data_IF_441006469313
#
_entry.id   IF_441006469313
#
_cell.length_a   1.000
_cell.length_b   1.000
_cell.length_c   1.000
_cell.angle_alpha   90.00
_cell.angle_beta   90.00
_cell.angle_gamma   90.00
#
_symmetry.space_group_name_H-M   'P 1'
#
loop_
_entity.id
_entity.type
_entity.pdbx_description
1 polymer ?
#
# COMPACT_ATOMS: atom_id res chain seq x y z
N UNK A 1 7.29 3.26 25.73
CA UNK A 1 6.11 2.68 25.84
C UNK A 1 5.30 4.32 25.29
N UNK A 2 6.39 5.26 25.92
CA UNK A 2 5.56 6.39 25.12
C UNK A 2 5.83 6.84 23.98
N UNK A 3 6.98 6.19 23.39
CA UNK A 3 6.96 6.74 21.69
C UNK A 3 6.72 5.88 20.74
N UNK A 4 6.03 5.09 21.49
CA UNK A 4 5.37 4.35 20.60
C UNK A 4 3.66 4.45 20.08
N UNK A 5 3.33 5.17 21.44
CA UNK A 5 2.39 5.89 21.74
C UNK A 5 2.27 7.23 21.39
N UNK A 6 3.10 7.96 20.95
CA UNK A 6 3.16 9.40 20.08
C UNK A 6 3.55 8.90 18.42
N UNK A 7 4.19 7.72 17.81
CA UNK A 7 4.27 7.46 16.63
C UNK A 7 2.54 6.87 16.46
N UNK A 8 2.00 6.36 16.96
CA UNK A 8 0.38 6.14 16.82
C UNK A 8 -0.09 6.91 16.60
N UNK A 9 0.04 8.21 17.93
CA UNK A 9 -1.17 9.37 18.06
C UNK A 9 -0.58 10.68 16.72
N UNK A 10 0.77 10.32 16.32
CA UNK A 10 0.63 11.10 15.38
C UNK A 10 0.32 10.55 13.88
N UNK A 11 0.54 8.93 13.42
CA UNK A 11 0.01 8.55 12.34
C UNK A 11 -1.64 9.06 12.48
N UNK A 12 -2.38 8.74 13.85
CA UNK A 12 -3.95 8.39 13.67
C UNK A 12 -3.89 10.33 13.40
N UNK A 13 -3.04 11.59 13.96
CA UNK A 13 -3.76 12.83 13.46
C UNK A 13 -3.44 12.83 11.66
N UNK A 14 -2.17 11.96 11.51
CA UNK A 14 -1.99 12.42 9.83
C UNK A 14 -3.10 11.44 9.40
N UNK A 15 -3.70 10.51 9.06
CA UNK A 15 -4.67 10.06 8.66
C UNK A 15 -6.33 10.73 8.51
N UNK A 16 -6.47 11.01 10.07
CA UNK A 16 -7.77 11.22 10.12
C UNK A 16 -8.18 13.12 10.84
N UNK A 17 -6.59 13.55 11.00
CA UNK A 17 -6.99 15.23 11.38
C UNK A 17 -6.73 16.04 9.86
N UNK A 18 -6.47 15.49 8.57
CA UNK A 18 -6.35 16.39 7.99
C UNK A 18 -8.02 16.50 7.12
N UNK A 19 -8.05 17.98 7.58
CA UNK A 19 -9.35 18.42 6.72
C UNK A 19 -9.74 17.77 5.28
N UNK A 20 -10.51 17.67 4.15
CA UNK A 20 -10.55 17.59 3.05
C UNK A 20 -10.06 15.83 2.75
N UNK A 21 -9.44 15.36 3.04
CA UNK A 21 -8.45 14.00 2.87
C UNK A 21 -9.03 13.48 2.47
N UNK A 22 -9.73 12.51 3.38
CA UNK A 22 -11.07 11.66 3.04
C UNK A 22 -11.78 11.97 1.73
N UNK A 23 -12.51 13.06 2.05
CA UNK A 23 -13.48 13.12 0.79
C UNK A 23 -12.70 13.33 -0.71
N UNK A 24 -11.35 13.97 -0.55
CA UNK A 24 -10.70 13.27 -2.24
C UNK A 24 -10.27 11.77 -2.36
N UNK A 25 -9.63 11.06 -1.12
CA UNK A 25 -9.73 9.59 -1.28
C UNK A 25 -11.28 9.17 -1.67
N UNK A 26 -11.69 9.64 -1.12
CA UNK A 26 -13.57 9.14 -1.40
C UNK A 26 -13.56 9.01 -3.11
N UNK A 27 -13.09 10.08 -3.29
CA UNK A 27 -13.23 11.00 -5.01
C UNK A 27 -12.77 9.82 -5.73
N UNK A 28 -11.48 9.73 -5.62
CA UNK A 28 -10.53 8.94 -6.17
C UNK A 28 -11.19 7.50 -6.39
N UNK A 29 -10.84 7.07 -4.81
CA UNK A 29 -11.46 5.58 -5.01
C UNK A 29 -12.89 5.27 -5.46
N UNK A 30 -13.63 6.03 -5.86
CA UNK A 30 -15.17 5.36 -5.95
C UNK A 30 -15.35 5.53 -7.45
N UNK A 31 -14.26 5.66 -8.42
CA UNK A 31 -13.45 5.24 -9.41
C UNK A 31 -13.44 3.83 -9.85
N UNK A 32 -12.90 2.69 -8.69
CA UNK A 32 -12.18 1.85 -8.69
C UNK A 32 -13.82 0.80 -7.79
N UNK A 33 -14.15 1.59 -6.26
CA UNK A 33 -14.75 0.99 -5.62
C UNK A 33 -16.67 1.49 -5.10
N UNK A 34 -17.14 0.19 -5.54
CA UNK A 34 -18.80 0.47 -5.07
C UNK A 34 -19.45 -0.08 -3.79
N UNK A 35 -20.60 -0.35 -3.41
CA UNK A 35 -21.13 -0.67 -2.29
C UNK A 35 -20.65 -2.26 -2.52
N UNK A 36 -20.17 -3.27 -1.61
CA UNK A 36 -20.59 -4.63 -1.72
C UNK A 36 -19.04 -5.27 -2.31
N UNK A 37 -18.56 -4.38 -2.91
CA UNK A 37 -17.05 -4.57 -3.55
C UNK A 37 -16.13 -4.80 -2.63
N UNK A 38 -14.92 -5.71 -2.76
CA UNK A 38 -14.43 -6.19 -1.97
C UNK A 38 -12.69 -5.28 -2.29
N UNK A 39 -12.31 -5.03 -1.02
CA UNK A 39 -11.10 -4.25 -1.33
C UNK A 39 -9.84 -4.44 -0.51
N UNK A 40 -8.70 -4.75 -0.94
CA UNK A 40 -7.62 -5.17 0.10
C UNK A 40 -6.71 -3.95 0.59
N UNK A 41 -6.37 -3.55 1.43
CA UNK A 41 -5.55 -3.07 1.99
C UNK A 41 -4.39 -3.58 2.35
N UNK A 42 -3.29 -3.85 1.87
CA UNK A 42 -2.14 -4.15 2.14
C UNK A 42 -1.17 -3.25 2.90
N UNK A 43 -1.10 -3.44 4.01
CA UNK A 43 -0.40 -2.54 4.54
C UNK A 43 -1.11 -1.34 5.39
N UNK A 44 -1.97 -1.74 5.74
CA UNK A 44 -3.36 -0.44 6.32
C UNK A 44 -2.54 0.30 7.38
N UNK A 45 -2.24 -0.19 8.10
CA UNK A 45 -1.69 0.76 9.19
C UNK A 45 -2.28 0.85 10.22
N UNK A 46 -2.81 2.29 10.19
CA UNK A 46 -3.86 2.92 11.39
C UNK A 46 -5.65 2.62 10.86
N UNK A 47 -5.61 2.37 9.32
CA UNK A 47 -6.95 1.94 8.89
C UNK A 47 -7.15 2.93 8.31
N UNK A 48 -6.49 4.10 7.76
CA UNK A 48 -6.75 5.08 6.54
C UNK A 48 -7.19 5.04 5.84
N UNK A 49 -6.90 4.04 5.00
CA UNK A 49 -7.80 3.76 3.41
C UNK A 49 -9.24 3.01 4.30
N UNK A 50 -8.97 1.92 5.07
CA UNK A 50 -10.50 1.45 5.86
C UNK A 50 -11.52 1.89 5.91
N UNK A 51 -11.41 3.09 6.81
CA UNK A 51 -12.27 3.88 6.84
C UNK A 51 -12.48 4.67 5.56
N UNK A 52 -12.14 5.07 4.68
CA UNK A 52 -12.29 5.75 3.33
C UNK A 52 -13.29 4.59 2.71
N UNK A 53 -12.94 3.64 2.83
CA UNK A 53 -13.70 2.59 1.34
C UNK A 53 -14.65 1.71 2.16
N UNK A 54 -14.89 1.62 3.31
CA UNK A 54 -16.23 1.47 4.28
C UNK A 54 -16.81 2.20 3.77
N UNK A 55 -16.85 3.93 3.93
CA UNK A 55 -17.67 5.29 3.36
C UNK A 55 -18.17 5.16 2.03
N UNK A 56 -17.78 4.09 1.43
CA UNK A 56 -17.93 3.83 0.15
C UNK A 56 -18.82 2.55 -0.34
N UNK A 57 -19.37 1.46 1.28
CA UNK A 57 -19.77 0.87 0.92
C UNK A 57 -18.99 -0.25 0.37
N UNK A 58 -18.03 -0.07 0.63
CA UNK A 58 -17.00 -1.83 0.17
C UNK A 58 -17.01 -2.69 1.07
N UNK A 59 -16.43 -3.92 1.22
CA UNK A 59 -16.00 -4.79 2.35
C UNK A 59 -14.29 -4.60 2.22
N UNK A 60 -13.70 -4.56 3.34
CA UNK A 60 -12.46 -4.64 3.05
C UNK A 60 -11.94 -5.55 4.01
N UNK A 61 -10.55 -6.21 3.44
CA UNK A 61 -9.66 -6.88 3.61
C UNK A 61 -8.34 -6.05 4.29
N UNK A 62 -8.53 -5.46 5.83
CA UNK A 62 -7.33 -5.25 5.96
C UNK A 62 -5.76 -6.10 6.47
N UNK A 63 -4.86 -5.89 5.66
CA UNK A 63 -3.66 -6.91 6.46
C UNK A 63 -2.63 -5.71 6.68
N UNK A 64 -2.03 -6.28 8.33
CA UNK A 64 -0.99 -5.77 8.74
C UNK A 64 -0.52 -6.11 9.48
N UNK A 65 0.57 -6.40 9.40
CA UNK A 65 1.71 -7.09 10.25
C UNK A 65 2.12 -6.35 11.61
N UNK A 66 1.94 -5.15 11.60
CA UNK A 66 3.03 -4.21 12.79
C UNK A 66 1.53 -4.63 13.92
N UNK A 67 1.95 -4.87 15.23
CA UNK A 67 1.34 -4.95 16.35
C UNK A 67 0.52 -4.12 17.06
N UNK A 68 0.93 -3.25 16.98
CA UNK A 68 0.31 -1.23 17.37
C UNK A 68 -0.33 -0.84 16.26
N UNK A 69 -0.13 -1.36 15.14
CA UNK A 69 -1.50 -0.89 14.09
C UNK A 69 -2.32 -1.76 14.26
N UNK A 70 -2.11 -3.00 14.42
CA UNK A 70 -3.08 -3.98 14.63
C UNK A 70 -3.82 -3.97 15.70
N UNK A 71 -3.37 -3.23 16.43
CA UNK A 71 -4.24 -2.79 17.98
C UNK A 71 -5.67 -1.65 17.69
N UNK A 72 -4.82 -0.76 16.64
CA UNK A 72 -6.14 0.44 16.90
C UNK A 72 -6.80 -0.37 15.46
N UNK A 73 -6.33 -0.85 14.69
CA UNK A 73 -7.20 -1.57 13.85
C UNK A 73 -8.64 -2.39 14.13
N UNK A 74 -8.11 -3.38 15.15
CA UNK A 74 -9.42 -4.01 15.83
C UNK A 74 -10.42 -2.48 16.74
N UNK A 75 -9.52 -1.85 17.52
CA UNK A 75 -10.49 -0.97 18.39
C UNK A 75 -10.93 -0.37 17.38
N UNK A 76 -10.81 0.40 16.15
CA UNK A 76 -11.85 0.95 15.35
C UNK A 76 -12.39 0.58 14.80
N UNK A 77 -12.12 -1.04 13.55
CA UNK A 77 -12.97 -1.73 12.76
C UNK A 77 -13.33 -3.00 13.61
N UNK A 78 -12.71 -3.51 14.09
CA UNK A 78 -12.81 -4.95 15.03
C UNK A 78 -14.64 -5.35 15.18
N UNK A 79 -15.44 -4.53 14.79
CA UNK A 79 -16.81 -5.01 14.98
C UNK A 79 -17.69 -4.45 13.83
N UNK A 80 -17.09 -4.08 12.92
CA UNK A 80 -17.64 -4.05 11.67
C UNK A 80 -17.65 -5.41 10.82
N UNK A 81 -18.68 -5.93 10.50
CA UNK A 81 -19.24 -7.48 9.68
C UNK A 81 -18.38 -7.26 8.54
N UNK A 82 -18.18 -6.08 7.85
CA UNK A 82 -16.99 -5.99 6.45
C UNK A 82 -16.16 -5.77 6.56
N UNK A 83 -15.28 -5.58 7.84
CA UNK A 83 -13.67 -5.77 8.11
C UNK A 83 -13.48 -6.86 8.61
N UNK A 84 -12.58 -7.34 7.42
CA UNK A 84 -11.77 -8.21 8.17
C UNK A 84 -9.80 -7.99 8.43
N UNK A 85 -10.25 -8.27 9.27
CA UNK A 85 -8.43 -8.11 9.90
C UNK A 85 -7.51 -9.24 9.46
N UNK A 86 -6.40 -9.15 9.29
CA UNK A 86 -5.86 -9.98 8.48
C UNK A 86 -4.29 -9.74 9.26
N UNK A 87 -4.14 -10.63 10.26
CA UNK A 87 -2.85 -10.49 11.05
C UNK A 87 -1.57 -10.71 10.26
N UNK A 88 -1.00 -10.34 9.79
CA UNK A 88 0.08 -10.47 8.88
C UNK A 88 0.98 -9.85 7.76
N UNK A 89 1.94 -10.31 6.95
CA UNK A 89 2.15 -9.48 5.91
C UNK A 89 1.33 -10.74 4.62
N UNK A 90 1.78 -9.62 3.71
CA UNK A 90 1.49 -10.34 2.69
C UNK A 90 3.13 -10.80 1.64
N UNK A 91 3.46 -11.88 0.50
CA UNK A 91 4.65 -11.42 -0.13
C UNK A 91 4.29 -12.88 -1.08
N UNK A 92 5.80 -13.18 -1.70
CA UNK A 92 5.59 -14.29 -3.03
C UNK A 92 5.04 -15.76 -2.14
N UNK A 93 5.23 -16.13 -1.01
CA UNK A 93 4.91 -17.50 -0.59
C UNK A 93 4.55 -17.29 0.99
N UNK A 94 3.88 -18.43 1.20
CA UNK A 94 3.12 -18.28 2.69
C UNK A 94 4.26 -18.83 3.50
N UNK A 95 4.28 -18.15 4.62
CA UNK A 95 5.60 -18.22 6.10
C UNK A 95 5.94 -17.36 6.76
N UNK A 96 7.17 -17.32 7.45
CA UNK A 96 7.55 -16.44 8.39
C UNK A 96 8.52 -15.39 7.69
N UNK A 97 8.43 -14.12 8.38
CA UNK A 97 9.39 -13.05 7.81
C UNK A 97 9.52 -11.89 8.52
N UNK A 98 10.94 -11.66 8.98
CA UNK A 98 11.36 -10.41 9.79
C UNK A 98 10.71 -9.46 9.23
N UNK A 99 9.84 -8.16 10.14
CA UNK A 99 10.04 -7.37 10.07
C UNK A 99 10.62 -6.03 11.09
N UNK A 100 11.60 -5.62 10.54
CA UNK A 100 11.91 -4.10 10.90
C UNK A 100 10.73 -3.44 11.43
N UNK A 101 11.32 -2.40 12.93
CA UNK A 101 9.83 -1.79 12.98
C UNK A 101 11.01 -0.46 13.84
N UNK A 102 9.73 0.54 13.31
CA UNK A 102 10.45 1.84 13.79
C UNK A 102 9.17 2.61 14.73
N UNK A 103 9.59 2.28 16.53
CA UNK A 103 8.92 2.82 17.37
C UNK A 103 8.15 4.46 17.24
N UNK A 104 9.02 5.14 16.47
CA UNK A 104 9.16 6.18 16.22
C UNK A 104 8.51 7.14 15.40
N UNK A 105 8.68 6.55 14.10
CA UNK A 105 7.63 6.99 12.89
C UNK A 105 7.50 5.18 12.13
N UNK A 106 6.23 4.22 12.18
CA UNK A 106 5.56 2.93 12.52
C UNK A 106 5.18 3.35 11.00
N UNK A 107 5.51 4.35 10.54
CA UNK A 107 4.55 4.06 9.11
C UNK A 107 6.00 3.52 7.89
N UNK A 108 7.13 3.77 7.79
CA UNK A 108 8.23 2.94 7.15
C UNK A 108 9.00 1.80 8.25
N UNK A 109 7.75 1.10 8.58
CA UNK A 109 8.33 -0.89 8.93
C UNK A 109 8.50 -0.92 8.06
N UNK A 110 9.35 -1.92 7.43
CA UNK A 110 9.90 -2.67 6.26
C UNK A 110 10.30 -4.18 6.67
N UNK A 111 9.71 -5.04 5.65
CA UNK A 111 10.51 -6.39 5.68
C UNK A 111 11.42 -6.28 4.43
N UNK A 112 11.63 -5.27 3.83
CA UNK A 112 12.97 -5.41 2.77
C UNK A 112 14.54 -4.71 3.56
N UNK A 113 15.74 -5.49 3.45
CA UNK A 113 16.66 -4.51 3.86
C UNK A 113 17.28 -3.68 3.45
N UNK A 114 17.45 -3.82 1.40
CA UNK A 114 17.82 -2.94 0.80
C UNK A 114 17.20 -1.80 0.56
N UNK A 115 15.65 -2.08 1.10
CA UNK A 115 14.95 -0.52 1.31
C UNK A 115 15.33 0.22 2.57
N UNK A 116 15.15 -0.43 3.33
CA UNK A 116 15.66 0.46 4.74
C UNK A 116 17.55 1.08 4.51
N UNK A 117 18.41 0.07 3.98
CA UNK A 117 19.35 0.91 3.67
C UNK A 117 19.40 2.18 2.74
N UNK A 118 18.84 1.60 1.56
CA UNK A 118 18.24 3.00 0.57
C UNK A 118 17.94 4.30 1.44
N UNK A 119 16.58 4.16 2.02
CA UNK A 119 16.33 5.37 2.94
C UNK A 119 16.93 5.94 3.47
N UNK A 120 17.92 5.26 4.49
CA UNK A 120 19.03 5.67 5.59
C UNK A 120 19.86 6.31 5.30
N UNK A 121 20.10 6.04 3.65
CA UNK A 121 20.89 6.98 2.90
C UNK A 121 20.82 8.33 2.13
N UNK A 122 19.70 8.97 2.43
CA UNK A 122 18.72 9.76 2.14
C UNK A 122 18.33 10.54 3.41
N UNK A 123 18.71 11.72 3.03
CA UNK A 123 18.82 12.81 4.24
C UNK A 123 17.14 13.18 4.74
N UNK A 124 16.74 13.02 3.97
CA UNK A 124 14.93 12.90 4.64
C UNK A 124 14.75 12.22 5.95
N UNK A 125 15.23 10.80 5.68
CA UNK A 125 14.77 9.40 6.32
C UNK A 125 16.05 8.72 7.28
N UNK A 126 17.41 9.69 6.95
CA UNK A 126 18.67 9.40 7.74
C UNK A 126 18.38 9.81 9.36
N UNK A 127 17.34 10.01 10.18
CA UNK A 127 16.99 10.08 11.44
C UNK A 127 16.27 9.12 11.78
N UNK A 128 15.79 8.63 11.08
CA UNK A 128 14.76 7.24 11.09
C UNK A 128 15.74 6.32 11.78
N UNK A 129 14.95 4.95 12.42
CA UNK A 129 15.32 4.28 13.89
C UNK A 129 14.37 3.05 13.46
N UNK A 130 15.38 2.05 13.37
CA UNK A 130 14.45 0.48 13.16
C UNK A 130 15.27 0.05 14.50
N UNK A 131 14.19 0.43 15.79
CA UNK A 131 14.33 0.09 16.68
C UNK A 131 14.67 -1.17 17.14
N UNK A 132 13.34 -2.17 16.70
CA UNK A 132 12.79 -3.64 17.47
C UNK A 132 12.61 -4.29 16.05
N UNK A 133 12.89 -5.49 16.06
CA UNK A 133 12.40 -6.81 14.92
C UNK A 133 11.48 -7.96 15.69
N UNK A 134 9.88 -8.17 15.01
CA UNK A 134 9.19 -8.97 15.24
C UNK A 134 9.26 -9.95 13.94
N UNK A 135 8.91 -11.00 14.53
CA UNK A 135 8.79 -12.57 13.52
C UNK A 135 7.15 -12.15 13.20
N UNK A 136 6.67 -12.17 11.86
CA UNK A 136 5.48 -12.14 11.11
C UNK A 136 4.95 -13.01 10.06
N UNK A 137 3.32 -14.04 10.31
CA UNK A 137 2.98 -14.43 9.43
C UNK A 137 3.09 -14.26 8.24
N UNK A 138 3.42 -14.68 6.84
CA UNK A 138 3.14 -13.97 5.66
C UNK A 138 2.11 -15.37 4.91
N UNK A 139 1.25 -14.55 4.38
CA UNK A 139 0.56 -14.99 3.20
C UNK A 139 0.74 -14.31 1.56
N UNK A 140 -0.24 -14.81 0.82
CA UNK A 140 0.47 -14.58 -0.81
C UNK A 140 -1.09 -13.71 -1.02
N UNK A 141 -0.79 -12.74 -2.40
CA UNK A 141 -2.01 -12.32 -2.48
C UNK A 141 -3.29 -13.14 -2.87
N UNK A 142 -2.74 -14.43 -3.65
CA UNK A 142 -3.36 -15.54 -4.27
C UNK A 142 -4.55 -15.84 -3.49
N UNK A 143 -4.34 -16.26 -1.79
CA UNK A 143 -4.26 -16.95 -0.65
C UNK A 143 -5.51 -15.86 -0.06
N UNK A 144 -5.12 -14.81 -0.34
CA UNK A 144 -5.90 -13.75 0.10
C UNK A 144 -7.33 -14.03 -0.69
N UNK A 145 -6.85 -13.50 -2.42
CA UNK A 145 -7.55 -13.83 -3.09
C UNK A 145 -8.97 -15.24 -2.95
N UNK A 146 -8.69 -16.31 -2.49
CA UNK A 146 -9.32 -17.47 -2.39
C UNK A 146 -10.22 -17.36 -0.50
N UNK A 147 -9.63 -16.38 -0.11
CA UNK A 147 -10.24 -16.55 1.19
C UNK A 147 -11.29 -15.17 1.10
N UNK A 148 -11.18 -14.23 0.49
CA UNK A 148 -12.04 -13.30 0.54
C UNK A 148 -13.30 -13.07 -0.96
N UNK A 149 -12.48 -13.40 -1.81
CA UNK A 149 -12.87 -13.42 -3.04
C UNK A 149 -11.67 -12.01 -3.73
N UNK A 150 -12.40 -12.21 -5.47
CA UNK A 150 -11.19 -11.16 -6.15
C UNK A 150 -11.50 -9.48 -5.53
N UNK A 151 -10.60 -9.01 -5.42
CA UNK A 151 -10.73 -7.43 -4.70
C UNK A 151 -10.54 -6.98 -6.29
N UNK A 152 -11.73 -5.50 -6.12
CA UNK A 152 -12.47 -4.47 -6.93
C UNK A 152 -11.22 -3.66 -7.26
N UNK A 153 -10.59 -3.43 -6.14
CA UNK A 153 -9.29 -2.87 -5.85
C UNK A 153 -8.44 -3.22 -4.71
N UNK A 154 -6.93 -3.41 -5.41
CA UNK A 154 -6.23 -3.95 -4.38
C UNK A 154 -4.57 -2.61 -4.20
N UNK A 155 -4.83 -2.23 -2.69
CA UNK A 155 -3.46 -1.33 -2.30
C UNK A 155 -2.41 -1.88 -1.67
N UNK A 156 -1.39 -2.15 -2.31
CA UNK A 156 0.09 -2.62 -2.15
C UNK A 156 0.99 -1.17 -1.21
N UNK A 157 1.36 -1.14 0.18
CA UNK A 157 2.40 0.18 0.45
C UNK A 157 2.62 -0.64 1.29
N UNK A 158 4.04 -1.06 1.26
CA UNK A 158 4.84 -2.18 2.46
C UNK A 158 6.21 -1.63 2.51
N UNK A 159 6.18 -0.36 1.90
CA UNK A 159 7.56 0.15 2.00
C UNK A 159 8.59 -0.78 1.49
N UNK A 160 8.94 -0.77 0.57
CA UNK A 160 9.75 -1.24 -0.72
C UNK A 160 9.57 -2.95 -0.41
N UNK A 161 8.49 -3.40 -0.27
CA UNK A 161 8.23 -5.01 -0.37
C UNK A 161 6.98 -5.38 -1.75
N UNK A 162 6.92 -4.16 -2.19
CA UNK A 162 5.73 -4.18 -3.62
C UNK A 162 5.60 -5.17 -4.58
N UNK A 163 7.21 -5.49 -5.05
CA UNK A 163 7.73 -6.34 -6.17
C UNK A 163 7.39 -7.82 -5.49
N UNK A 164 7.68 -8.23 -4.17
CA UNK A 164 7.12 -9.67 -3.17
C UNK A 164 5.84 -9.87 -3.41
N UNK A 165 5.33 -8.88 -3.11
CA UNK A 165 3.81 -9.03 -2.59
C UNK A 165 3.23 -9.18 -4.74
N UNK A 166 3.42 -8.91 -4.92
CA UNK A 166 2.82 -8.58 -6.95
C UNK A 166 3.55 -10.01 -7.35
N UNK A 167 4.60 -10.86 -6.34
CA UNK A 167 5.25 -11.78 -7.53
C UNK A 167 4.29 -12.78 -6.74
N UNK A 168 3.53 -12.28 -5.49
CA UNK A 168 2.80 -13.56 -5.33
C UNK A 168 1.36 -13.66 -5.66
N UNK A 169 0.96 -12.60 -6.93
CA UNK A 169 -0.22 -13.08 -7.11
C UNK A 169 -0.20 -13.42 -8.24
N UNK A 170 -0.54 -14.75 -9.16
CA UNK A 170 -0.97 -15.47 -10.25
C UNK A 170 -1.96 -14.19 -11.01
N UNK A 171 -3.14 -14.50 -10.91
CA UNK A 171 -4.09 -13.84 -11.86
C UNK A 171 -4.00 -12.15 -12.09
N UNK A 172 -4.08 -11.49 -12.49
CA UNK A 172 -4.96 -9.97 -13.22
C UNK A 172 -6.22 -10.04 -12.08
N UNK A 173 -5.98 -8.89 -11.09
CA UNK A 173 -7.27 -7.90 -10.50
C UNK A 173 -7.86 -6.56 -11.25
N UNK A 174 -8.73 -6.43 -11.16
CA UNK A 174 -9.74 -5.24 -12.12
C UNK A 174 -8.27 -4.11 -11.70
N UNK A 175 -8.12 -3.77 -10.54
CA UNK A 175 -7.31 -2.58 -9.87
C UNK A 175 -6.88 -2.86 -9.26
N UNK A 176 -5.38 -2.05 -9.25
CA UNK A 176 -4.28 -2.02 -8.25
C UNK A 176 -3.79 -0.82 -8.13
N UNK A 177 -3.03 -0.27 -6.84
CA UNK A 177 -1.79 0.56 -6.97
C UNK A 177 -0.75 -0.02 -6.03
N UNK A 178 0.63 0.62 -6.62
CA UNK A 178 1.58 0.06 -5.33
C UNK A 178 2.28 1.62 -5.59
N UNK A 179 3.19 1.81 -4.64
CA UNK A 179 4.05 2.83 -4.30
C UNK A 179 5.24 2.95 -5.21
N UNK A 180 5.06 4.17 -5.71
CA UNK A 180 6.29 4.91 -7.02
C UNK A 180 7.41 5.78 -5.69
N UNK A 181 8.63 5.21 -4.94
CA UNK A 181 9.79 5.79 -4.44
C UNK A 181 10.64 6.48 -5.37
N UNK A 182 11.34 8.05 -5.48
CA UNK A 182 12.00 8.30 -6.49
C UNK A 182 13.57 8.00 -6.56
N UNK A 183 13.76 8.02 -4.92
CA UNK A 183 15.23 7.34 -4.37
C UNK A 183 15.28 5.26 -4.55
N UNK A 184 14.15 4.82 -4.74
CA UNK A 184 13.73 3.08 -4.87
C UNK A 184 13.78 3.26 -6.21
N UNK A 185 13.59 3.94 -7.28
CA UNK A 185 13.40 3.77 -8.49
C UNK A 185 13.27 2.43 -9.19
N UNK A 186 14.67 2.13 -9.42
CA UNK A 186 14.66 0.64 -9.87
C UNK A 186 13.40 -0.63 -9.33
N UNK A 187 13.59 -0.67 -7.57
CA UNK A 187 11.99 -1.09 -6.90
C UNK A 187 10.70 -1.01 -7.58
N UNK A 188 10.45 0.29 -7.93
CA UNK A 188 9.02 0.82 -8.41
C UNK A 188 9.09 0.07 -9.91
N UNK A 189 9.84 0.42 -10.68
CA UNK A 189 9.78 -0.29 -12.23
C UNK A 189 9.82 -1.55 -12.55
N UNK A 190 10.57 -2.24 -11.35
CA UNK A 190 10.12 -4.03 -11.02
C UNK A 190 8.67 -3.65 -10.74
N UNK A 191 8.07 -3.34 -10.11
CA UNK A 191 6.51 -3.67 -9.33
C UNK A 191 5.66 -3.23 -10.86
N UNK A 192 5.92 -2.54 -11.63
CA UNK A 192 5.49 -1.98 -13.14
C UNK A 192 5.43 -3.39 -13.70
N UNK A 193 6.76 -3.75 -14.08
CA UNK A 193 7.05 -4.91 -14.76
C UNK A 193 6.41 -6.22 -14.34
N UNK A 194 5.84 -6.20 -13.47
CA UNK A 194 4.98 -7.13 -12.74
C UNK A 194 3.96 -7.04 -12.70
N UNK A 195 3.55 -6.14 -12.91
CA UNK A 195 1.93 -5.64 -13.55
C UNK A 195 1.72 -5.78 -14.58
N UNK A 196 2.57 -4.94 -15.35
CA UNK A 196 2.35 -5.70 -17.03
C UNK A 196 3.09 -7.01 -17.32
N UNK A 197 3.40 -8.05 -16.64
CA UNK A 197 3.08 -9.55 -16.67
C UNK A 197 1.75 -10.30 -16.43
N UNK A 198 1.39 -9.58 -15.68
CA UNK A 198 0.00 -9.85 -15.06
C UNK A 198 -1.52 -9.52 -16.00
N UNK A 199 -1.03 -8.43 -16.59
CA UNK A 199 -1.95 -8.29 -17.25
C UNK A 199 -1.74 -8.30 -19.14
N UNK A 200 -0.97 -9.05 -19.21
CA UNK A 200 -0.37 -9.47 -20.47
C UNK A 200 -1.56 -10.29 -21.49
N UNK A 201 -2.11 -11.77 -20.33
CA UNK A 201 -3.40 -12.42 -20.81
C UNK A 201 -4.34 -11.49 -20.47
N UNK A 202 -4.80 -10.37 -19.63
CA UNK A 202 -5.70 -9.74 -19.01
C UNK A 202 -6.53 -8.51 -19.98
N UNK A 203 -5.80 -8.35 -20.96
CA UNK A 203 -6.00 -7.39 -22.12
C UNK A 203 -4.98 -6.30 -22.24
N UNK A 204 -4.33 -6.26 -21.03
CA UNK A 204 -3.39 -5.31 -20.66
C UNK A 204 -3.93 -3.87 -19.26
N UNK A 205 -2.69 -3.60 -18.74
CA UNK A 205 -3.21 -2.25 -17.99
C UNK A 205 -3.24 -1.08 -18.60
N UNK A 206 -3.75 0.06 -18.02
CA UNK A 206 -3.36 1.54 -18.05
C UNK A 206 -3.10 2.29 -16.77
N UNK A 207 -2.42 2.90 -16.97
CA UNK A 207 -1.55 3.24 -15.45
C UNK A 207 -2.32 5.21 -15.52
N UNK A 208 -2.21 5.36 -13.82
CA UNK A 208 -2.04 6.61 -14.08
C UNK A 208 -1.31 7.05 -12.33
N UNK A 209 -1.02 8.21 -11.64
CA UNK A 209 -0.12 7.90 -10.74
C UNK A 209 -0.78 9.33 -9.93
N UNK A 210 -0.65 9.33 -8.65
CA UNK A 210 -0.91 10.48 -7.57
C UNK A 210 0.31 10.65 -6.87
N UNK A 211 1.30 11.88 -6.85
CA UNK A 211 2.31 11.90 -6.02
C UNK A 211 1.91 12.30 -4.96
N UNK A 212 2.68 11.58 -3.72
CA UNK A 212 2.30 11.96 -2.49
C UNK A 212 0.86 11.56 -1.88
N UNK A 213 0.41 11.99 -0.67
CA UNK A 213 -1.04 11.47 -0.63
C UNK A 213 -2.03 12.83 -1.44
N UNK A 214 -1.76 13.27 -2.34
CA UNK A 214 -2.75 14.60 -2.91
C UNK A 214 -4.08 13.99 -3.29
N UNK A 215 -4.31 12.56 -3.89
CA UNK A 215 -5.76 11.83 -3.82
C UNK A 215 -5.63 12.61 -5.36
N UNK A 216 -4.74 13.01 -6.15
CA UNK A 216 -5.55 13.37 -7.34
C UNK A 216 -4.37 12.62 -8.77
N UNK A 217 -4.96 12.70 -9.39
CA UNK A 217 -4.07 11.87 -10.55
C UNK A 217 -3.21 13.16 -11.79
N UNK A 218 -2.28 12.85 -11.77
CA UNK A 218 -1.19 13.91 -12.16
C UNK A 218 -1.40 13.66 -13.69
N UNK A 219 -2.12 12.89 -14.24
CA UNK A 219 -2.01 12.94 -15.63
C UNK A 219 -3.85 12.83 -16.06
N UNK A 220 -4.53 13.58 -17.28
CA UNK A 220 -5.59 13.74 -17.27
C UNK A 220 -6.12 12.83 -18.17
N UNK A 221 -5.19 11.85 -18.87
CA UNK A 221 -5.40 10.42 -19.32
C UNK A 221 -4.37 9.44 -18.52
N UNK A 222 -5.50 8.30 -19.22
CA UNK A 222 -4.83 7.01 -18.61
C UNK A 222 -3.56 6.51 -19.68
N UNK A 223 -2.35 6.66 -18.87
CA UNK A 223 -0.96 5.95 -19.53
C UNK A 223 -0.78 4.90 -19.98
N UNK A 224 -0.21 4.68 -20.83
CA UNK A 224 0.27 3.37 -21.48
C UNK A 224 1.36 2.95 -19.88
N UNK A 225 2.45 1.60 -20.11
CA UNK A 225 3.65 1.41 -19.25
C UNK A 225 4.77 2.44 -19.47
N UNK A 226 5.06 2.30 -21.16
CA UNK A 226 6.09 3.32 -21.29
C UNK A 226 5.85 4.53 -21.03
N UNK A 227 4.83 5.33 -21.12
CA UNK A 227 4.38 6.84 -20.86
C UNK A 227 4.76 7.21 -18.98
N UNK A 228 4.30 6.13 -18.62
CA UNK A 228 4.72 6.07 -17.25
C UNK A 228 5.93 6.24 -17.07
N UNK A 229 6.39 5.06 -17.33
CA UNK A 229 7.75 4.92 -16.95
C UNK A 229 8.63 6.13 -17.36
N UNK A 230 8.33 6.60 -18.33
CA UNK A 230 9.33 8.31 -18.76
C UNK A 230 8.65 9.27 -17.92
N UNK A 231 7.57 9.16 -17.25
CA UNK A 231 7.18 10.25 -16.75
C UNK A 231 7.70 9.79 -15.05
N UNK A 232 8.16 8.43 -14.57
CA UNK A 232 8.48 8.22 -13.35
C UNK A 232 10.16 8.52 -13.38
N UNK A 233 10.38 8.21 -14.54
CA UNK A 233 12.18 8.93 -15.00
C UNK A 233 12.33 10.39 -14.66
N UNK A 234 11.30 11.41 -14.89
CA UNK A 234 11.85 12.63 -14.94
C UNK A 234 11.81 12.82 -13.21
N UNK A 235 11.00 12.74 -12.55
CA UNK A 235 10.59 12.56 -11.05
C UNK A 235 12.20 12.62 -10.39
N UNK A 236 12.74 11.55 -10.61
CA UNK A 236 14.33 11.01 -10.03
C UNK A 236 15.26 12.06 -10.03
N UNK A 237 16.25 11.93 -8.90
CA UNK A 237 16.00 11.45 -7.45
C UNK A 237 15.01 12.24 -6.57
N UNK A 238 15.08 13.41 -6.92
CA UNK A 238 14.69 14.59 -6.39
C UNK A 238 13.17 14.95 -6.07
N UNK A 239 12.37 14.06 -6.99
CA UNK A 239 10.85 14.12 -6.83
C UNK A 239 10.06 13.76 -5.41
N UNK A 240 8.99 13.73 -5.00
CA UNK A 240 8.48 13.26 -3.73
C UNK A 240 8.16 11.26 -4.50
N UNK A 241 7.95 10.58 -2.97
CA UNK A 241 6.68 9.53 -3.58
C UNK A 241 5.86 9.76 -3.82
N UNK A 242 4.59 8.81 -4.17
CA UNK A 242 3.32 8.77 -4.27
C UNK A 242 2.77 7.24 -4.77
N UNK A 243 1.36 7.00 -4.67
CA UNK A 243 1.18 5.92 -5.57
C UNK A 243 0.78 5.63 -7.02
N UNK A 244 1.43 4.93 -7.76
CA UNK A 244 1.12 4.52 -9.36
C UNK A 244 -0.25 3.50 -8.98
N UNK A 245 -1.20 3.97 -9.98
CA UNK A 245 -2.57 3.14 -10.17
C UNK A 245 -2.64 3.16 -11.02
N UNK A 246 -3.51 0.88 -11.74
CA UNK A 246 -3.35 0.12 -12.57
C UNK A 246 -4.75 0.11 -12.71
N UNK A 247 -5.53 0.02 -14.16
CA UNK A 247 -6.57 -0.51 -14.25
C UNK A 247 -6.75 -1.31 -14.96
N UNK A 248 -7.46 -2.36 -15.39
CA UNK A 248 -7.10 -3.47 -16.50
C UNK A 248 -8.14 -2.71 -17.79
N UNK A 249 -7.56 -2.29 -19.09
CA UNK A 249 -8.35 -1.83 -20.33
C UNK A 249 -10.40 -2.34 -20.23
#
# INVERSE_FOLDING_TARGET
>A
MLLRAYGIARSLAMYYGVPGKHRRASRLYGEFLGPGDVAFDVGAHVGGRVHVWRGLGARVVAVEPQPDCLRVLRLLYGHDADVAIVPGAVGTRPGRARLALSSATPTVSSMSPDWIESVTTDRNFAWVRWDRAVEVDVTTLDDLIAAHGVPAFCKIDVEGFESDVLAGLTRAVPALSFEYVPSAHEASLESLRLVERLGASAGGYVYNYSPIETMRFASEHWLDAAALEKGLERIRPRGRSGDVYARLR
#
